data_IF_282980050376
#
_entry.id   IF_282980050376
#
_cell.length_a   1.000
_cell.length_b   1.000
_cell.length_c   1.000
_cell.angle_alpha   90.00
_cell.angle_beta   90.00
_cell.angle_gamma   90.00
#
_symmetry.space_group_name_H-M   'P 1'
#
loop_
_entity.id
_entity.type
_entity.pdbx_description
1 polymer ?
#
# COMPACT_ATOMS: atom_id res chain seq x y z
N UNK A 1 -25.54 -2.02 -17.40
CA UNK A 1 -23.82 -2.04 -17.65
C UNK A 1 -23.26 -0.74 -17.04
N UNK A 2 -22.73 -0.76 -15.91
CA UNK A 2 -22.46 0.25 -14.89
C UNK A 2 -20.78 0.68 -16.09
N UNK A 3 -20.42 1.34 -16.72
CA UNK A 3 -20.05 1.67 -17.82
C UNK A 3 -18.61 1.08 -17.81
N UNK A 4 -17.76 0.48 -18.51
CA UNK A 4 -16.34 0.05 -18.17
C UNK A 4 -15.52 1.19 -18.31
N UNK A 5 -16.02 2.41 -18.84
CA UNK A 5 -15.11 3.33 -19.05
C UNK A 5 -15.08 4.38 -17.92
N UNK A 6 -15.95 4.19 -17.20
CA UNK A 6 -16.65 4.64 -15.37
C UNK A 6 -15.38 4.39 -14.59
N UNK A 7 -15.44 2.92 -14.76
CA UNK A 7 -14.38 1.95 -13.79
C UNK A 7 -13.12 2.43 -13.88
N UNK A 8 -12.66 2.22 -15.41
CA UNK A 8 -11.06 2.51 -15.90
C UNK A 8 -10.88 3.72 -15.23
N UNK A 9 -11.70 5.13 -15.41
CA UNK A 9 -11.12 6.54 -14.79
C UNK A 9 -11.47 6.13 -12.96
N UNK A 10 -12.20 5.79 -12.90
CA UNK A 10 -11.93 5.33 -10.99
C UNK A 10 -10.31 4.68 -10.57
N UNK A 11 -9.67 3.58 -11.19
CA UNK A 11 -8.98 3.32 -11.25
C UNK A 11 -7.92 4.00 -11.90
N UNK A 12 -7.65 4.89 -12.84
CA UNK A 12 -6.68 5.67 -12.76
C UNK A 12 -6.69 6.95 -11.88
N UNK A 13 -7.95 7.24 -11.32
CA UNK A 13 -7.47 8.28 -10.31
C UNK A 13 -6.76 7.51 -8.87
N UNK A 14 -7.15 6.59 -8.63
CA UNK A 14 -6.76 5.60 -7.58
C UNK A 14 -5.40 5.25 -7.53
N UNK A 15 -4.97 4.78 -8.63
CA UNK A 15 -3.31 4.46 -9.23
C UNK A 15 -2.45 5.87 -9.57
N UNK A 16 -3.36 6.93 -9.28
CA UNK A 16 -2.32 8.27 -9.70
C UNK A 16 -1.25 8.44 -8.70
N UNK A 17 -0.12 8.83 -9.21
CA UNK A 17 1.13 9.49 -7.97
C UNK A 17 0.55 10.59 -6.83
N UNK A 18 -0.07 11.04 -7.53
CA UNK A 18 -1.11 12.72 -7.08
C UNK A 18 -2.39 12.06 -6.23
N UNK A 19 -3.10 10.58 -6.28
CA UNK A 19 -3.90 10.63 -4.93
C UNK A 19 -3.70 11.16 -3.57
N UNK A 20 -4.41 11.43 -2.70
CA UNK A 20 -4.50 12.03 -2.07
C UNK A 20 -3.86 11.28 -0.68
N UNK A 21 -3.29 10.00 -0.79
CA UNK A 21 -3.20 8.89 0.45
C UNK A 21 -1.71 9.36 1.60
N UNK A 22 -1.42 10.01 1.16
CA UNK A 22 0.23 10.42 1.64
C UNK A 22 1.10 9.53 1.20
N UNK A 23 1.28 8.74 -0.07
CA UNK A 23 2.06 7.85 -0.05
C UNK A 23 3.97 8.25 -0.02
N UNK A 24 4.00 9.78 -0.27
CA UNK A 24 5.13 9.90 -0.33
C UNK A 24 6.08 10.08 1.16
N UNK A 25 5.33 10.13 2.14
CA UNK A 25 5.51 10.11 3.79
C UNK A 25 6.85 9.35 4.18
N UNK A 26 6.95 8.10 3.43
CA UNK A 26 7.55 6.73 3.77
C UNK A 26 8.22 5.66 2.99
N UNK A 27 9.34 5.86 3.03
CA UNK A 27 10.57 5.00 1.94
C UNK A 27 9.87 3.20 2.16
N UNK A 28 9.19 2.90 3.20
CA UNK A 28 9.26 1.14 3.42
C UNK A 28 10.64 0.71 3.58
N UNK A 29 11.48 1.79 4.62
CA UNK A 29 12.96 1.24 4.99
C UNK A 29 13.84 1.34 3.69
N UNK A 30 14.06 1.41 2.33
CA UNK A 30 14.78 1.58 1.11
C UNK A 30 15.85 2.84 1.50
N UNK A 31 15.16 3.74 2.11
CA UNK A 31 16.28 4.66 2.65
C UNK A 31 17.58 3.99 3.81
N UNK A 32 17.18 3.53 4.23
CA UNK A 32 17.54 2.57 5.53
C UNK A 32 18.41 1.29 4.66
N UNK A 33 18.31 0.64 4.03
CA UNK A 33 18.67 -0.83 3.16
C UNK A 33 19.90 0.28 2.21
N UNK A 34 19.66 1.56 1.80
CA UNK A 34 20.44 2.13 0.81
C UNK A 34 21.99 2.47 1.66
N UNK A 35 21.79 3.35 3.27
CA UNK A 35 22.39 3.73 3.85
C UNK A 35 23.09 2.38 4.77
N UNK A 36 22.49 1.57 4.83
CA UNK A 36 23.66 0.53 5.34
C UNK A 36 24.16 -0.65 4.32
N UNK A 37 23.84 -0.14 3.21
CA UNK A 37 25.21 -0.72 1.52
C UNK A 37 24.12 -2.31 1.69
N UNK A 38 22.98 -2.45 1.92
CA UNK A 38 22.13 -3.44 1.13
C UNK A 38 21.76 -3.25 0.01
N UNK A 39 21.70 -2.15 -0.32
CA UNK A 39 21.50 -1.84 -1.99
C UNK A 39 22.06 -0.95 -2.69
N UNK A 40 23.09 -1.52 -3.25
CA UNK A 40 24.70 -0.80 -4.24
C UNK A 40 24.27 -0.35 -5.44
N UNK A 41 23.29 -1.52 -5.65
CA UNK A 41 23.16 -1.02 -7.44
C UNK A 41 21.77 -1.10 -7.62
N UNK A 42 21.74 -1.23 -9.18
CA UNK A 42 20.17 -1.46 -9.95
C UNK A 42 19.53 -2.49 -9.66
N UNK A 43 20.63 -3.33 -10.13
CA UNK A 43 20.59 -5.23 -9.57
C UNK A 43 20.14 -5.44 -8.05
N UNK A 44 20.51 -4.76 -7.40
CA UNK A 44 20.15 -5.06 -5.94
C UNK A 44 18.55 -4.19 -5.30
N UNK A 45 18.94 -3.29 -6.09
CA UNK A 45 17.11 -2.68 -5.67
C UNK A 45 16.23 -3.47 -6.35
N UNK A 46 16.24 -3.76 -7.80
CA UNK A 46 15.13 -5.34 -8.30
C UNK A 46 15.29 -6.37 -7.48
N UNK A 47 16.36 -7.02 -6.90
CA UNK A 47 16.33 -7.80 -5.91
C UNK A 47 15.28 -7.78 -5.09
N UNK A 48 15.59 -6.10 -3.99
CA UNK A 48 14.32 -5.82 -3.05
C UNK A 48 13.42 -5.70 -3.44
N UNK A 49 12.84 -5.20 -4.43
CA UNK A 49 11.47 -4.84 -4.67
C UNK A 49 10.80 -6.50 -5.29
N UNK A 50 11.66 -7.40 -6.06
CA UNK A 50 11.50 -8.42 -6.01
C UNK A 50 11.04 -9.13 -5.00
N UNK A 51 11.49 -9.05 -3.74
CA UNK A 51 11.50 -9.61 -2.64
C UNK A 51 10.23 -8.81 -2.02
N UNK A 52 10.06 -7.83 -2.04
CA UNK A 52 8.92 -7.08 -1.33
C UNK A 52 7.63 -7.80 -2.01
N UNK A 53 7.51 -7.55 -3.34
CA UNK A 53 6.42 -8.01 -3.84
C UNK A 53 6.26 -9.63 -3.42
N UNK A 54 6.43 -10.64 -3.51
CA UNK A 54 6.67 -12.05 -3.27
C UNK A 54 6.69 -12.52 -1.58
N UNK A 55 7.53 -12.13 -0.80
CA UNK A 55 7.76 -12.35 0.19
C UNK A 55 7.46 -11.27 0.98
N UNK A 56 7.55 -10.23 1.30
CA UNK A 56 7.12 -9.07 1.81
C UNK A 56 6.18 -8.44 1.92
N UNK A 57 6.07 -7.01 2.19
CA UNK A 57 5.06 -6.04 2.61
C UNK A 57 3.88 -6.24 1.33
N UNK A 58 4.34 -6.41 0.22
CA UNK A 58 3.78 -6.32 -0.61
C UNK A 58 2.73 -7.86 -1.50
N UNK A 59 3.49 -8.75 -0.85
CA UNK A 59 2.63 -9.99 -0.81
C UNK A 59 1.17 -9.90 0.48
N UNK A 60 2.20 -9.58 1.66
CA UNK A 60 0.73 -9.04 2.66
C UNK A 60 -0.23 -8.05 2.27
N UNK A 61 -0.28 -6.72 1.67
CA UNK A 61 -0.79 -6.07 1.33
C UNK A 61 -1.99 -6.57 -0.04
N UNK A 62 -1.41 -7.63 -1.16
CA UNK A 62 -2.70 -8.64 -1.77
C UNK A 62 -3.87 -9.39 -1.49
N UNK A 63 -2.87 -9.99 -0.16
CA UNK A 63 -3.68 -10.69 0.96
C UNK A 63 -4.40 -10.38 1.28
N UNK A 64 -4.24 -9.19 2.28
CA UNK A 64 -5.08 -8.31 3.04
C UNK A 64 -6.08 -7.59 2.26
N UNK A 65 -5.66 -7.18 1.00
CA UNK A 65 -6.63 -6.51 -0.07
C UNK A 65 -7.77 -7.68 -0.67
N UNK A 66 -6.99 -9.07 -1.04
CA UNK A 66 -7.97 -10.22 -1.39
C UNK A 66 -9.07 -10.49 -0.17
N UNK A 67 -8.79 -10.50 1.52
CA UNK A 67 -9.32 -11.11 2.32
C UNK A 67 -10.56 -9.75 2.62
N UNK A 68 -10.37 -8.81 2.81
CA UNK A 68 -11.22 -7.56 2.56
C UNK A 68 -11.86 -7.64 1.94
N UNK A 69 -11.33 -7.74 0.76
CA UNK A 69 -12.65 -8.17 -0.72
C UNK A 69 -13.57 -9.44 -0.74
N UNK A 70 -13.14 -10.17 -0.07
CA UNK A 70 -14.06 -10.99 0.31
C UNK A 70 -14.66 -11.52 1.39
N UNK A 71 -14.77 -10.15 2.23
CA UNK A 71 -15.58 -9.66 3.40
C UNK A 71 -14.89 -10.89 4.36
N UNK A 72 -13.72 -11.00 4.69
CA UNK A 72 -13.12 -12.29 5.46
C UNK A 72 -13.07 -11.26 7.20
N UNK A 73 -13.75 -12.10 8.02
CA UNK A 73 -13.65 -10.86 9.22
C UNK A 73 -12.16 -10.94 9.83
N UNK A 74 -12.35 -9.61 10.51
CA UNK A 74 -10.61 -9.45 11.42
C UNK A 74 -9.84 -8.82 10.24
N UNK A 75 -9.47 -9.04 8.86
CA UNK A 75 -8.66 -9.32 8.28
C UNK A 75 -7.89 -7.59 8.39
N UNK A 76 -8.51 -6.39 8.62
CA UNK A 76 -7.95 -5.18 9.42
C UNK A 76 -7.10 -5.19 10.43
N UNK A 77 -7.97 -6.25 11.40
CA UNK A 77 -7.43 -6.26 12.91
C UNK A 77 -6.05 -6.70 12.43
N UNK A 78 -6.08 -8.05 12.00
CA UNK A 78 -4.81 -8.93 12.06
C UNK A 78 -3.41 -7.77 10.96
N UNK A 79 -4.17 -7.17 9.80
CA UNK A 79 -3.17 -6.31 9.35
C UNK A 79 -2.51 -4.99 9.80
N UNK A 80 -3.23 -4.78 11.05
CA UNK A 80 -2.86 -3.69 11.76
C UNK A 80 -1.94 -4.20 13.18
N UNK A 81 -2.01 -5.66 13.09
CA UNK A 81 -1.71 -6.22 14.11
C UNK A 81 -0.25 -7.04 13.67
N UNK A 82 0.06 -7.38 12.51
CA UNK A 82 1.38 -7.43 11.86
C UNK A 82 2.22 -6.13 11.57
N UNK A 83 1.96 -5.55 11.42
CA UNK A 83 2.88 -3.89 11.70
C UNK A 83 3.32 -3.68 12.38
N UNK A 84 4.96 -4.11 12.85
CA UNK A 84 5.84 -4.72 14.07
C UNK A 84 6.13 -3.60 14.99
N UNK A 85 6.13 -1.96 13.88
CA UNK A 85 6.44 -0.80 14.70
C UNK A 85 5.64 -0.10 15.06
N UNK A 86 5.81 1.14 15.63
CA UNK A 86 4.25 2.43 15.69
C UNK A 86 4.65 2.79 14.49
N UNK A 87 5.43 3.44 14.15
CA UNK A 87 5.62 4.33 12.77
C UNK A 87 4.94 3.11 11.92
N UNK A 88 4.86 2.39 11.91
CA UNK A 88 4.42 1.66 10.58
C UNK A 88 2.93 1.36 10.72
N UNK A 89 2.30 1.13 12.37
CA UNK A 89 1.28 0.38 12.51
C UNK A 89 0.02 2.25 11.91
N UNK A 90 0.87 3.37 12.29
CA UNK A 90 0.53 4.74 12.19
C UNK A 90 0.48 5.08 11.03
N UNK A 91 1.27 4.94 9.70
CA UNK A 91 1.25 4.38 8.38
C UNK A 91 0.20 4.24 7.80
N UNK A 92 0.29 2.93 8.01
CA UNK A 92 -1.19 1.83 7.58
C UNK A 92 -2.36 2.73 8.19
N UNK A 93 -2.47 2.66 9.48
CA UNK A 93 -3.72 3.56 9.71
C UNK A 93 -4.01 4.56 8.70
N UNK A 94 -3.16 5.60 8.62
CA UNK A 94 -3.57 7.12 8.30
C UNK A 94 -3.74 6.97 6.91
N UNK A 95 -2.88 6.04 6.84
CA UNK A 95 -3.37 6.12 4.59
C UNK A 95 -4.53 5.54 4.37
N UNK A 96 -4.80 4.18 5.29
CA UNK A 96 -6.30 3.59 5.04
C UNK A 96 -7.59 4.87 5.26
N UNK A 97 -7.19 5.55 6.20
CA UNK A 97 -8.09 6.51 6.82
C UNK A 97 -7.87 7.87 5.72
N UNK A 98 -6.48 8.10 5.33
CA UNK A 98 -6.73 8.90 4.26
C UNK A 98 -7.42 8.47 2.64
N UNK A 99 -7.26 7.12 2.35
CA UNK A 99 -8.30 6.57 1.28
C UNK A 99 -9.81 6.52 1.06
N UNK A 100 -10.45 6.18 2.39
CA UNK A 100 -11.62 6.40 2.82
C UNK A 100 -11.90 8.23 2.60
N UNK A 101 -11.10 8.67 3.14
CA UNK A 101 -11.55 10.23 2.99
C UNK A 101 -11.69 10.73 1.34
N UNK A 102 -10.75 10.38 0.83
CA UNK A 102 -10.69 10.73 -0.46
C UNK A 102 -11.86 10.26 -1.59
N UNK A 103 -11.95 8.89 -1.20
CA UNK A 103 -13.03 8.26 -1.86
C UNK A 103 -14.42 8.61 -1.64
N UNK A 104 -14.49 9.12 -0.58
CA UNK A 104 -16.19 9.56 -0.19
C UNK A 104 -15.81 11.14 -0.81
N UNK A 105 -15.01 11.60 -0.38
CA UNK A 105 -15.44 13.11 -1.05
C UNK A 105 -15.31 13.14 -3.08
N UNK A 106 -14.84 12.52 -3.38
CA UNK A 106 -15.26 12.04 -5.01
C UNK A 106 -16.41 11.70 -5.08
N UNK A 107 -16.91 10.52 -4.42
CA UNK A 107 -18.09 9.86 -4.58
C UNK A 107 -19.26 10.59 -3.65
N UNK A 108 -19.63 11.68 -3.15
CA UNK A 108 -20.24 12.23 -2.33
C UNK A 108 -20.97 13.41 -3.33
#
# INVERSE_FOLDING_TARGET
>A
MQNQSDSIMILQAWFSPSFPVGAFSYSHGLETAINSGFIKSSNDLVGWIKHLLKEGSGWNDGVFLSAAYNNVSDANCLCLSLAASRERHLETSEMGSAFVRAVTMFMG
#
